data_IF_630093115434
#
_entry.id   IF_630093115434
#
_cell.length_a   1.000
_cell.length_b   1.000
_cell.length_c   1.000
_cell.angle_alpha   90.00
_cell.angle_beta   90.00
_cell.angle_gamma   90.00
#
_symmetry.space_group_name_H-M   'P 1'
#
loop_
_entity.id
_entity.type
_entity.pdbx_description
1 polymer ?
#
# COMPACT_ATOMS: atom_id res chain seq x y z
N UNK A 1 -22.68 19.48 5.01
CA UNK A 1 -21.33 19.03 4.62
C UNK A 1 -21.10 17.59 4.31
N UNK A 2 -20.45 17.64 2.91
CA UNK A 2 -20.19 16.21 2.76
C UNK A 2 -18.73 15.67 3.70
N UNK A 3 -19.73 14.55 4.46
CA UNK A 3 -18.82 14.19 5.09
C UNK A 3 -17.22 13.84 4.81
N UNK A 4 -15.65 13.61 5.24
CA UNK A 4 -14.92 13.21 4.34
C UNK A 4 -14.25 11.58 5.06
N UNK A 5 -14.06 11.46 4.17
CA UNK A 5 -13.75 9.94 4.10
C UNK A 5 -11.90 9.96 3.97
N UNK A 6 -11.51 9.00 4.55
CA UNK A 6 -10.03 9.38 4.48
C UNK A 6 -9.62 7.72 4.88
N UNK A 7 -8.64 7.13 4.01
CA UNK A 7 -7.92 5.99 3.34
C UNK A 7 -6.98 5.74 3.96
N UNK A 8 -6.13 5.73 4.95
CA UNK A 8 -4.81 5.29 4.80
C UNK A 8 -4.08 3.85 4.60
N UNK A 9 -3.25 4.22 3.23
CA UNK A 9 -2.21 3.10 2.65
C UNK A 9 -1.03 2.92 3.07
N UNK A 10 -0.45 2.23 3.92
CA UNK A 10 0.84 1.15 4.01
C UNK A 10 0.83 0.38 4.15
N UNK A 11 2.23 -0.19 4.36
CA UNK A 11 2.77 -1.21 4.37
C UNK A 11 2.54 -2.49 5.50
N UNK A 12 1.00 -2.20 6.33
CA UNK A 12 1.39 -2.37 7.23
C UNK A 12 0.39 -3.96 7.20
N UNK A 13 0.43 -4.68 6.71
CA UNK A 13 0.06 -6.10 6.07
C UNK A 13 0.99 -7.33 6.40
N UNK A 14 2.30 -6.83 7.00
CA UNK A 14 3.25 -7.16 7.72
C UNK A 14 4.16 -7.21 8.62
N UNK A 15 4.05 -8.16 9.38
CA UNK A 15 5.47 -7.58 10.83
C UNK A 15 6.53 -6.93 10.10
N UNK A 16 6.34 -5.36 10.46
CA UNK A 16 7.46 -4.85 10.73
C UNK A 16 7.05 -3.85 11.59
N UNK A 17 7.48 -3.60 12.78
CA UNK A 17 7.11 -2.55 13.64
C UNK A 17 6.96 -0.98 13.71
N UNK A 18 7.76 -0.72 12.45
CA UNK A 18 7.43 0.85 12.09
C UNK A 18 6.56 0.71 11.32
N UNK A 19 6.26 0.11 10.01
CA UNK A 19 5.11 -0.05 9.43
C UNK A 19 3.97 -0.37 9.86
N UNK A 20 3.68 -1.09 11.33
CA UNK A 20 2.53 -1.51 11.89
C UNK A 20 2.21 0.25 13.06
N UNK A 21 3.14 1.04 12.88
CA UNK A 21 2.95 2.54 13.89
C UNK A 21 2.42 3.24 12.86
N UNK A 22 2.47 3.49 11.69
CA UNK A 22 2.19 4.63 10.76
C UNK A 22 0.80 4.59 10.70
N UNK A 23 -0.43 3.39 10.83
CA UNK A 23 -1.22 3.98 11.02
C UNK A 23 -2.09 4.23 11.80
N UNK A 24 -1.63 3.34 12.94
CA UNK A 24 -1.84 4.03 14.43
C UNK A 24 -1.73 5.38 15.02
N UNK A 25 -0.57 6.31 14.07
CA UNK A 25 0.06 7.09 14.40
C UNK A 25 -1.09 8.48 13.49
N UNK A 26 -1.61 7.94 12.18
CA UNK A 26 -2.13 9.01 11.56
C UNK A 26 -3.76 8.86 12.01
N UNK A 27 -4.46 7.36 12.30
CA UNK A 27 -5.28 7.64 12.86
C UNK A 27 -5.59 8.22 13.84
N UNK A 28 -5.13 8.49 15.18
CA UNK A 28 -4.58 9.54 16.23
C UNK A 28 -5.32 11.03 15.78
N UNK A 29 -3.93 11.12 14.97
CA UNK A 29 -3.45 12.66 14.51
C UNK A 29 -4.71 13.07 13.72
N UNK A 30 -5.38 12.58 12.67
CA UNK A 30 -6.31 12.67 11.88
C UNK A 30 -7.75 12.50 12.99
N UNK A 31 -7.70 11.63 14.00
CA UNK A 31 -9.34 11.72 14.31
C UNK A 31 -9.26 13.23 15.26
N UNK A 32 -7.96 13.01 15.86
CA UNK A 32 -8.11 14.59 16.61
C UNK A 32 -8.55 15.84 15.89
N UNK A 33 -8.18 15.96 14.52
CA UNK A 33 -8.21 17.11 14.05
C UNK A 33 -9.25 17.45 13.11
N UNK A 34 -9.95 16.44 12.82
CA UNK A 34 -11.35 15.79 12.28
C UNK A 34 -11.96 15.30 12.81
N UNK A 35 -12.55 15.85 13.60
CA UNK A 35 -13.75 14.64 14.59
C UNK A 35 -14.64 14.71 13.95
N UNK A 36 -14.93 13.11 13.72
CA UNK A 36 -16.17 12.14 13.06
C UNK A 36 -15.73 11.60 11.81
N UNK A 37 -14.86 12.19 11.57
CA UNK A 37 -14.13 11.33 10.14
C UNK A 37 -13.99 10.04 9.83
N UNK A 38 -14.05 9.52 9.14
CA UNK A 38 -14.06 8.01 8.69
C UNK A 38 -12.95 7.90 8.70
N UNK A 39 -12.04 6.80 9.20
CA UNK A 39 -10.77 6.16 8.78
C UNK A 39 -10.76 5.36 8.34
N UNK A 40 -10.19 4.63 7.30
CA UNK A 40 -10.03 2.81 6.87
C UNK A 40 -8.60 2.64 6.67
N UNK A 41 -8.10 1.59 6.94
CA UNK A 41 -6.54 1.21 6.57
C UNK A 41 -6.89 0.06 5.69
N UNK A 42 -5.42 0.49 4.82
CA UNK A 42 -5.29 -0.29 3.71
C UNK A 42 -3.84 -0.94 3.58
N UNK A 43 -3.61 -1.53 3.09
CA UNK A 43 -2.40 -2.49 2.52
C UNK A 43 -2.21 -3.25 1.04
N UNK A 44 -1.42 -3.68 0.94
CA UNK A 44 -1.84 -4.60 -0.18
C UNK A 44 -2.68 -5.90 -0.26
N UNK A 45 -2.74 -6.69 1.12
CA UNK A 45 -3.67 -8.00 1.47
C UNK A 45 -4.44 -7.51 2.67
N UNK A 46 -5.61 -8.13 2.66
CA UNK A 46 -6.37 -8.24 3.78
C UNK A 46 -5.31 -8.98 4.86
N UNK A 47 -5.24 -8.06 6.26
CA UNK A 47 -4.50 -8.19 7.44
C UNK A 47 -4.71 -7.66 8.95
N UNK A 48 -4.90 -8.93 9.57
CA UNK A 48 -5.34 -8.79 11.02
C UNK A 48 -4.48 -8.96 11.61
N UNK A 49 -3.44 -7.53 11.96
CA UNK A 49 -2.39 -7.54 12.88
C UNK A 49 -2.32 -6.91 14.35
N UNK A 50 -3.76 -7.30 14.77
CA UNK A 50 -4.12 -6.63 16.05
C UNK A 50 -3.40 -7.24 17.16
N UNK A 51 -3.10 -8.31 17.17
CA UNK A 51 -2.63 -9.33 18.12
C UNK A 51 -0.97 -8.63 18.10
N UNK A 52 -0.12 -7.76 17.67
CA UNK A 52 0.47 -7.96 17.20
C UNK A 52 1.06 -5.81 17.95
N UNK A 53 0.09 -5.84 17.64
CA UNK A 53 -0.35 -4.04 18.16
C UNK A 53 -0.22 -3.32 16.78
N UNK A 54 -0.53 -3.97 15.58
CA UNK A 54 -1.43 -3.27 14.62
C UNK A 54 -2.75 -2.80 14.26
N UNK A 55 -3.19 -2.56 12.91
CA UNK A 55 -4.90 -2.56 12.90
C UNK A 55 -5.26 -3.60 11.75
N UNK A 56 -6.46 -3.95 11.93
CA UNK A 56 -7.31 -4.69 10.51
C UNK A 56 -6.55 -3.61 9.57
N UNK A 57 -6.56 -4.40 8.76
CA UNK A 57 -6.27 -3.53 7.00
C UNK A 57 -7.14 -4.16 6.04
N UNK A 58 -7.41 -3.72 4.88
CA UNK A 58 -8.00 -3.66 3.77
C UNK A 58 -6.96 -4.03 2.58
N UNK A 59 -7.12 -4.85 1.86
CA UNK A 59 -6.56 -4.88 0.80
C UNK A 59 -6.38 -4.03 -0.63
N UNK A 60 -5.39 -3.81 -1.17
CA UNK A 60 -5.20 -2.53 -2.22
C UNK A 60 -6.58 -3.25 -3.53
N UNK A 61 -7.21 -4.03 -3.68
CA UNK A 61 -8.62 -4.23 -4.92
C UNK A 61 -9.48 -3.30 -4.08
N UNK A 62 -9.71 -3.61 -2.60
CA UNK A 62 -10.71 -3.23 -1.87
C UNK A 62 -10.54 -1.51 -2.02
N UNK A 63 -9.22 -0.90 -1.75
CA UNK A 63 -8.94 0.58 -1.48
C UNK A 63 -9.62 1.03 -3.12
N UNK A 64 -8.84 0.34 -4.03
CA UNK A 64 -9.17 1.12 -5.09
C UNK A 64 -10.95 0.93 -5.31
N UNK A 65 -11.43 -0.28 -5.57
CA UNK A 65 -13.01 -0.34 -5.15
C UNK A 65 -13.79 0.79 -4.06
N UNK A 66 -13.22 0.88 -3.29
CA UNK A 66 -13.87 1.72 -2.43
C UNK A 66 -13.73 2.77 -2.89
N UNK A 67 -12.59 3.35 -3.27
CA UNK A 67 -12.32 4.74 -3.06
C UNK A 67 -12.82 5.33 -4.88
N UNK A 68 -13.09 4.33 -5.41
CA UNK A 68 -13.99 4.94 -6.53
C UNK A 68 -15.74 5.06 -6.43
N UNK A 69 -16.08 4.77 -5.09
CA UNK A 69 -17.60 5.11 -4.35
C UNK A 69 -17.40 6.23 -3.95
N UNK A 70 -16.28 7.00 -3.39
CA UNK A 70 -16.81 8.10 -2.18
C UNK A 70 -16.57 9.38 -3.32
N UNK A 71 -17.21 10.02 -3.02
CA UNK A 71 -17.30 11.31 -3.11
C UNK A 71 -16.23 12.98 -2.72
N UNK A 72 -15.66 12.31 -1.38
CA UNK A 72 -14.90 13.58 -0.64
C UNK A 72 -13.70 12.92 -0.17
N UNK A 73 -12.80 12.06 -0.98
CA UNK A 73 -12.12 10.98 -0.51
C UNK A 73 -10.58 11.34 -0.53
N UNK A 74 -9.97 11.42 0.65
CA UNK A 74 -8.39 11.23 0.67
C UNK A 74 -7.90 9.94 1.08
N UNK A 75 -6.48 9.68 0.36
CA UNK A 75 -5.55 8.32 0.55
C UNK A 75 -4.65 9.21 0.75
N UNK A 76 -4.02 8.47 1.94
CA UNK A 76 -2.86 9.11 2.90
C UNK A 76 -2.22 7.72 2.38
N UNK A 77 -1.01 7.96 1.69
CA UNK A 77 -0.02 6.92 1.39
C UNK A 77 1.07 6.99 2.36
N UNK A 78 1.37 6.02 3.45
CA UNK A 78 2.17 6.44 4.36
C UNK A 78 2.96 5.05 4.90
N UNK A 79 4.50 5.16 5.45
CA UNK A 79 5.28 4.72 5.46
C UNK A 79 6.74 5.01 5.08
N UNK A 80 8.21 4.07 5.82
CA UNK A 80 9.08 4.49 5.11
C UNK A 80 9.18 3.94 3.45
N UNK A 81 10.30 2.97 3.42
CA UNK A 81 11.00 3.10 1.87
C UNK A 81 9.50 2.19 0.82
N UNK A 82 8.59 3.17 0.60
CA UNK A 82 7.39 2.25 0.23
C UNK A 82 7.73 2.69 -1.22
N UNK A 83 7.97 3.84 -2.10
CA UNK A 83 7.95 4.60 -3.14
C UNK A 83 8.93 3.49 -3.86
N UNK A 84 10.14 2.73 -3.34
CA UNK A 84 11.01 1.72 -3.99
C UNK A 84 10.37 0.78 -3.96
N UNK A 85 9.09 0.13 -3.56
CA UNK A 85 8.95 -1.37 -3.37
C UNK A 85 8.49 -1.90 -5.05
N UNK A 86 8.67 -2.58 -5.43
CA UNK A 86 8.07 -3.42 -6.47
C UNK A 86 7.46 -4.44 -6.33
N UNK A 87 6.30 -4.60 -7.07
CA UNK A 87 5.56 -5.67 -7.40
C UNK A 87 5.55 -7.07 -6.74
N UNK A 88 7.06 -7.46 -7.27
CA UNK A 88 7.63 -8.65 -6.98
C UNK A 88 8.24 -8.73 -5.27
N UNK A 89 8.73 -7.84 -5.06
CA UNK A 89 9.59 -7.73 -3.93
C UNK A 89 8.45 -7.76 -2.85
N UNK A 90 7.26 -7.24 -2.99
CA UNK A 90 6.09 -7.05 -1.54
C UNK A 90 5.36 -8.37 -1.74
N UNK A 91 4.97 -9.14 -2.97
CA UNK A 91 4.47 -10.35 -3.03
C UNK A 91 5.34 -11.63 -2.31
N UNK A 92 6.51 -11.27 -2.43
CA UNK A 92 7.66 -12.37 -1.61
C UNK A 92 7.11 -12.13 -0.51
N UNK A 93 7.08 -10.72 0.59
CA UNK A 93 7.32 -10.56 1.85
C UNK A 93 5.19 -11.31 2.61
N UNK A 94 4.56 -11.65 1.85
CA UNK A 94 3.58 -11.88 1.93
C UNK A 94 3.39 -13.61 1.77
N UNK A 95 3.76 -13.92 0.43
CA UNK A 95 4.00 -15.47 0.66
C UNK A 95 4.66 -16.08 1.79
N UNK A 96 3.80 -17.26 2.54
CA UNK A 96 4.61 -18.22 3.51
C UNK A 96 5.76 -18.66 2.86
N UNK A 97 6.90 -18.85 4.17
CA UNK A 97 8.16 -18.65 3.79
C UNK A 97 8.58 -20.18 3.26
N UNK A 98 7.80 -21.00 2.98
CA UNK A 98 8.00 -22.48 2.38
C UNK A 98 8.18 -22.28 0.84
N UNK A 99 7.48 -20.77 0.27
CA UNK A 99 7.89 -20.70 -0.87
C UNK A 99 9.18 -19.79 -1.39
N UNK A 100 9.73 -19.34 -0.28
CA UNK A 100 11.22 -18.70 -0.47
C UNK A 100 11.68 -19.32 -1.21
N UNK A 101 12.27 -20.53 -1.30
CA UNK A 101 12.73 -21.00 -2.32
C UNK A 101 13.10 -20.83 -3.52
N UNK A 102 11.51 -21.11 -4.18
CA UNK A 102 11.31 -21.18 -4.92
C UNK A 102 11.02 -19.80 -5.78
N UNK A 103 10.67 -18.51 -4.95
CA UNK A 103 10.67 -17.58 -5.58
C UNK A 103 12.42 -16.96 -5.71
N UNK A 104 13.33 -17.75 -4.95
CA UNK A 104 14.65 -17.31 -5.19
C UNK A 104 14.70 -17.96 -7.01
N UNK A 105 14.64 -19.48 -7.06
CA UNK A 105 14.60 -19.91 -7.99
C UNK A 105 14.12 -18.85 -9.30
N UNK A 106 12.98 -18.34 -9.08
CA UNK A 106 12.55 -17.38 -10.23
C UNK A 106 12.60 -16.22 -10.48
N UNK A 107 13.21 -15.56 -8.93
CA UNK A 107 14.37 -14.50 -9.39
C UNK A 107 16.07 -14.39 -10.10
N UNK A 108 15.91 -15.62 -10.16
CA UNK A 108 17.31 -16.18 -11.13
C UNK A 108 16.88 -16.04 -12.95
N UNK A 109 16.23 -17.10 -12.66
CA UNK A 109 15.14 -17.27 -14.26
C UNK A 109 15.00 -15.94 -15.22
N UNK A 110 14.04 -15.08 -14.32
CA UNK A 110 13.65 -14.17 -15.13
C UNK A 110 13.74 -12.72 -14.73
N UNK A 111 14.14 -11.44 -15.31
CA UNK A 111 14.34 -10.51 -15.37
C UNK A 111 12.79 -10.10 -14.03
N UNK A 112 13.63 -8.63 -13.23
CA UNK A 112 12.78 -7.94 -11.81
C UNK A 112 11.23 -7.46 -13.18
N UNK A 113 11.10 -7.24 -14.33
CA UNK A 113 10.29 -6.20 -15.04
C UNK A 113 9.73 -7.43 -15.40
N UNK A 114 9.54 -8.59 -15.54
CA UNK A 114 8.92 -9.45 -16.01
C UNK A 114 8.13 -10.23 -14.46
N UNK A 115 8.60 -10.31 -13.75
CA UNK A 115 8.06 -10.67 -12.13
C UNK A 115 6.77 -9.60 -11.66
N UNK A 116 7.69 -8.65 -11.95
CA UNK A 116 6.67 -7.33 -11.49
C UNK A 116 5.53 -7.34 -12.42
N UNK A 117 5.67 -7.49 -13.54
CA UNK A 117 4.27 -7.26 -14.66
C UNK A 117 3.25 -8.48 -14.46
N UNK A 118 4.08 -9.99 -13.76
CA UNK A 118 3.20 -10.71 -13.61
C UNK A 118 2.61 -10.69 -12.77
N UNK A 119 3.05 -9.92 -11.28
CA UNK A 119 2.40 -9.95 -9.93
C UNK A 119 1.06 -8.94 -10.18
N UNK A 120 1.62 -7.54 -11.31
CA UNK A 120 0.87 -6.55 -11.44
C UNK A 120 -0.72 -7.00 -11.78
N UNK A 121 -0.32 -7.77 -12.60
CA UNK A 121 -1.41 -8.47 -13.61
C UNK A 121 -2.71 -9.75 -11.65
N UNK A 122 -1.63 -10.00 -11.05
CA UNK A 122 -2.48 -10.96 -10.67
C UNK A 122 -3.08 -10.11 -9.44
N UNK A 123 -2.81 -8.65 -9.57
CA UNK A 123 -3.59 -7.17 -8.57
C UNK A 123 -4.62 -6.93 -9.39
N UNK A 124 -5.18 -7.29 -10.97
CA UNK A 124 -5.40 -6.84 -11.98
C UNK A 124 -5.53 -4.80 -11.55
N UNK A 125 -4.29 -4.29 -11.32
CA UNK A 125 -3.62 -3.07 -11.22
C UNK A 125 -3.20 -2.29 -12.34
N UNK A 126 -3.20 -1.13 -12.72
CA UNK A 126 -2.43 -0.42 -13.49
C UNK A 126 -1.44 0.35 -13.13
N UNK A 127 -1.33 0.59 -12.00
CA UNK A 127 -0.13 1.26 -11.05
C UNK A 127 1.51 0.90 -11.87
N UNK A 128 2.13 1.50 -11.84
CA UNK A 128 3.60 1.30 -12.15
C UNK A 128 3.93 0.42 -11.09
N UNK A 129 4.30 1.14 -9.60
CA UNK A 129 4.54 0.62 -8.33
C UNK A 129 3.33 0.28 -7.33
N UNK A 130 3.39 -0.44 -6.50
CA UNK A 130 2.24 -1.06 -5.49
C UNK A 130 2.11 0.45 -4.56
N UNK A 131 2.91 1.45 -4.08
CA UNK A 131 2.55 2.53 -3.98
C UNK A 131 2.68 3.96 -3.97
N UNK A 132 2.91 3.82 -5.68
CA UNK A 132 2.47 5.24 -6.31
C UNK A 132 1.18 5.10 -7.20
N UNK A 133 0.29 5.88 -6.20
CA UNK A 133 -0.91 5.93 -6.68
C UNK A 133 -0.97 6.63 -7.46
N UNK A 134 -2.40 6.87 -8.47
CA UNK A 134 -3.28 7.70 -9.43
C UNK A 134 -4.41 8.15 -8.52
N UNK A 135 -4.69 9.44 -9.00
CA UNK A 135 -6.13 9.74 -8.64
C UNK A 135 -7.19 8.94 -9.86
N UNK A 136 -6.34 8.47 -10.46
CA UNK A 136 -7.58 8.02 -12.15
C UNK A 136 -7.67 6.41 -11.58
N UNK A 137 -6.88 6.12 -10.50
CA UNK A 137 -7.39 4.26 -10.60
C UNK A 137 -8.66 4.62 -9.79
N UNK A 138 -9.12 5.65 -8.83
CA UNK A 138 -10.17 5.95 -8.16
C UNK A 138 -11.49 6.40 -8.79
N UNK A 139 -11.25 7.09 -9.99
CA UNK A 139 -11.98 8.12 -10.83
C UNK A 139 -12.08 9.18 -10.66
N UNK A 140 -10.77 9.69 -10.62
CA UNK A 140 -10.52 11.19 -10.09
C UNK A 140 -11.21 12.15 -9.25
N UNK A 141 -12.12 11.27 -8.22
CA UNK A 141 -12.68 12.72 -7.12
C UNK A 141 -12.19 12.36 -6.06
N UNK A 142 -10.52 11.59 -6.03
CA UNK A 142 -9.59 10.95 -4.42
C UNK A 142 -8.84 12.14 -4.77
N UNK A 143 -8.10 12.71 -3.58
CA UNK A 143 -7.16 13.19 -3.54
C UNK A 143 -6.29 12.67 -2.35
N UNK A 144 -4.55 12.29 -3.37
CA UNK A 144 -3.67 11.83 -2.96
C UNK A 144 -2.53 12.34 -2.08
N UNK A 145 -2.39 11.99 -1.27
CA UNK A 145 -1.51 12.74 -0.07
C UNK A 145 -0.08 11.44 0.41
N UNK A 146 1.01 12.16 -0.27
CA UNK A 146 2.38 11.32 0.36
C UNK A 146 2.99 11.94 1.55
N UNK A 147 2.42 10.94 2.72
CA UNK A 147 2.78 11.79 3.78
C UNK A 147 4.34 10.66 4.75
N UNK A 148 5.49 11.23 4.89
CA UNK A 148 6.72 10.40 5.04
C UNK A 148 7.39 9.34 4.59
N UNK A 149 6.82 9.24 3.00
CA UNK A 149 7.34 8.27 2.20
C UNK A 149 9.11 8.29 1.82
N UNK A 150 9.25 7.25 1.86
CA UNK A 150 11.22 7.11 1.28
C UNK A 150 11.00 6.37 0.13
N UNK A 151 12.01 6.49 -0.77
CA UNK A 151 12.35 5.93 -1.78
C UNK A 151 14.01 6.28 -2.17
N UNK A 152 14.90 5.93 -1.13
CA UNK A 152 16.03 5.67 -1.53
C UNK A 152 16.81 4.56 -2.47
N UNK A 153 16.30 3.68 -3.01
CA UNK A 153 15.80 3.09 -4.49
C UNK A 153 15.69 3.73 -5.79
N UNK A 154 14.84 4.26 -5.64
CA UNK A 154 14.63 5.43 -7.08
C UNK A 154 15.55 5.52 -7.64
N UNK A 155 16.56 5.93 -7.10
CA UNK A 155 18.14 6.30 -7.91
C UNK A 155 18.15 5.37 -8.82
N UNK A 156 18.65 4.06 -7.77
CA UNK A 156 18.82 2.77 -9.08
C UNK A 156 18.20 2.34 -9.98
N UNK A 157 17.01 2.85 -10.40
CA UNK A 157 16.00 2.80 -11.32
C UNK A 157 15.74 3.92 -12.44
N UNK A 158 16.72 4.90 -12.13
CA UNK A 158 16.89 5.92 -12.89
C UNK A 158 17.96 6.01 -14.00
N UNK A 159 18.66 4.95 -13.41
CA UNK A 159 20.20 4.49 -14.40
C UNK A 159 20.23 3.14 -15.27
N UNK A 160 19.22 2.42 -15.54
CA UNK A 160 18.75 1.60 -16.49
C UNK A 160 17.71 1.84 -17.24
#
# INVERSE_FOLDING_TARGET
MKKVEISIYCASDRFNYGDLLFPLILHKFVSLKIPGVNIDNYAMEDSDLSSLGGMPTYGLKRLISDGRKKNNHYVIVAGGEVLGATWFKLYRYILPQKFSFLCRIINKLFSQNILDSVVRKLYSSRLVSPFVLSAEEFGGNTKIIFNTVGGSSLEAHSNS
#
